data_IF_967572469874
#
_entry.id   IF_967572469874
#
_cell.length_a   1.000
_cell.length_b   1.000
_cell.length_c   1.000
_cell.angle_alpha   90.00
_cell.angle_beta   90.00
_cell.angle_gamma   90.00
#
_symmetry.space_group_name_H-M   'P 1'
#
loop_
_entity.id
_entity.type
_entity.pdbx_description
1 polymer ?
#
# COMPACT_ATOMS: atom_id res chain seq x y z
N UNK A 1 -18.26 10.30 24.27
CA UNK A 1 -19.63 10.56 23.75
C UNK A 1 -19.19 11.59 22.82
N UNK A 2 -19.79 11.12 21.22
CA UNK A 2 -19.75 12.14 20.18
C UNK A 2 -20.60 13.48 20.94
N UNK A 3 -19.99 14.15 20.19
CA UNK A 3 -20.91 16.05 20.15
C UNK A 3 -21.68 16.19 19.24
N UNK A 4 -23.33 15.97 19.47
CA UNK A 4 -24.46 15.82 18.24
C UNK A 4 -24.63 17.38 18.46
N UNK A 5 -24.77 17.89 17.46
CA UNK A 5 -25.09 19.59 17.14
C UNK A 5 -26.63 19.45 17.57
N UNK A 6 -27.02 20.42 18.33
CA UNK A 6 -28.25 20.32 18.62
C UNK A 6 -29.74 20.04 18.17
N UNK A 7 -29.58 21.34 17.30
CA UNK A 7 -30.68 20.94 16.09
C UNK A 7 -30.61 19.42 15.51
N UNK A 8 -29.45 18.79 15.03
CA UNK A 8 -29.87 17.09 14.72
C UNK A 8 -30.08 16.25 16.01
N UNK A 9 -29.78 16.51 17.49
CA UNK A 9 -30.40 15.76 18.01
C UNK A 9 -32.02 16.14 17.99
N UNK A 10 -32.62 17.39 17.95
CA UNK A 10 -33.88 17.50 17.88
C UNK A 10 -34.59 16.36 17.07
N UNK A 11 -34.08 16.05 16.01
CA UNK A 11 -34.55 15.54 14.89
C UNK A 11 -34.13 13.87 15.20
N UNK A 12 -33.76 13.37 15.95
CA UNK A 12 -33.37 12.25 16.62
C UNK A 12 -34.16 11.58 16.94
N UNK A 13 -34.57 12.87 18.28
CA UNK A 13 -35.57 12.73 19.14
C UNK A 13 -37.29 12.73 19.08
N UNK A 14 -37.14 13.20 17.30
CA UNK A 14 -38.54 13.64 16.63
C UNK A 14 -39.18 11.80 16.18
N UNK A 15 -39.96 11.63 16.29
CA UNK A 15 -41.06 10.53 16.20
C UNK A 15 -40.80 10.02 14.37
N UNK A 16 -40.58 11.03 13.34
CA UNK A 16 -40.67 10.74 11.97
C UNK A 16 -39.50 11.58 11.92
N UNK A 17 -38.25 10.80 11.37
CA UNK A 17 -36.82 11.44 11.14
C UNK A 17 -36.83 11.19 9.68
N UNK A 18 -35.76 12.45 9.17
CA UNK A 18 -35.41 12.54 7.78
C UNK A 18 -34.29 12.08 7.81
N UNK A 19 -33.62 11.32 8.02
CA UNK A 19 -31.73 10.74 8.74
C UNK A 19 -31.97 9.64 7.11
N UNK A 20 -30.64 9.82 6.81
CA UNK A 20 -30.08 8.93 5.48
C UNK A 20 -28.38 8.98 6.09
N UNK A 21 -28.10 7.80 5.41
CA UNK A 21 -26.53 7.62 5.62
C UNK A 21 -25.96 7.45 4.22
N UNK A 22 -24.75 8.50 4.51
CA UNK A 22 -23.85 9.07 3.50
C UNK A 22 -22.30 8.23 3.70
N UNK A 23 -21.61 7.89 3.13
CA UNK A 23 -20.09 8.00 2.71
C UNK A 23 -19.40 8.46 1.94
N UNK A 24 -18.46 8.73 2.35
CA UNK A 24 -16.87 9.53 1.63
C UNK A 24 -16.03 8.65 1.77
N UNK A 25 -15.67 8.29 0.41
CA UNK A 25 -14.51 7.02 0.53
C UNK A 25 -13.28 8.65 -0.04
N UNK A 26 -12.14 8.05 -0.28
CA UNK A 26 -10.70 8.99 -0.53
C UNK A 26 -9.70 8.24 -0.82
N UNK A 27 -9.59 8.08 -2.07
CA UNK A 27 -8.22 7.04 -2.23
C UNK A 27 -7.03 8.13 -2.45
N UNK A 28 -6.19 6.82 -2.10
CA UNK A 28 -4.40 7.63 -2.34
C UNK A 28 -4.42 8.59 -3.43
N UNK A 29 -4.90 8.52 -4.30
CA UNK A 29 -4.17 9.06 -5.18
C UNK A 29 -5.48 10.53 -5.75
N UNK A 30 -6.01 10.95 -4.51
CA UNK A 30 -6.55 12.13 -4.19
C UNK A 30 -8.55 12.08 -5.23
N UNK A 31 -8.97 10.71 -5.75
CA UNK A 31 -10.17 10.59 -5.61
C UNK A 31 -10.86 10.95 -4.48
N UNK A 32 -11.87 10.91 -4.76
CA UNK A 32 -12.96 11.51 -3.67
C UNK A 32 -14.27 11.17 -4.51
N UNK A 33 -14.71 9.98 -3.44
CA UNK A 33 -16.24 8.91 -3.92
C UNK A 33 -17.75 9.21 -2.64
N UNK A 34 -17.99 9.87 -3.12
CA UNK A 34 -19.82 10.11 -1.88
C UNK A 34 -20.84 9.32 -3.04
N UNK A 35 -21.49 8.28 -1.34
CA UNK A 35 -22.64 7.43 -1.57
C UNK A 35 -23.85 7.79 -1.13
N UNK A 36 -24.70 7.54 -0.60
CA UNK A 36 -25.99 7.85 -0.05
C UNK A 36 -27.01 6.53 -0.13
N UNK A 37 -27.75 6.17 1.14
CA UNK A 37 -28.88 4.89 1.06
C UNK A 37 -30.01 6.29 0.89
N UNK A 38 -30.19 7.73 0.36
CA UNK A 38 -31.20 8.27 0.06
C UNK A 38 -31.25 7.55 -1.17
N UNK A 39 -32.98 7.96 -1.93
CA UNK A 39 -33.11 8.02 -3.39
C UNK A 39 -32.71 9.03 -3.67
N UNK A 40 -31.88 10.39 -3.67
CA UNK A 40 -31.69 11.56 -4.01
C UNK A 40 -30.26 11.65 -3.61
N UNK A 41 -29.58 12.47 -4.71
CA UNK A 41 -28.24 12.82 -4.39
C UNK A 41 -28.16 13.71 -3.28
N UNK A 42 -27.18 13.63 -2.03
CA UNK A 42 -27.30 14.34 -1.23
C UNK A 42 -25.55 15.34 -1.04
N UNK A 43 -25.48 16.30 -0.78
CA UNK A 43 -23.99 17.30 -0.61
C UNK A 43 -23.19 17.22 0.58
N UNK A 44 -22.12 16.57 0.81
CA UNK A 44 -21.28 16.91 2.20
C UNK A 44 -19.98 17.21 2.31
N UNK A 45 -19.81 18.60 2.69
CA UNK A 45 -18.64 19.42 2.88
C UNK A 45 -18.06 19.75 1.20
N UNK A 46 -19.05 19.01 0.09
CA UNK A 46 -18.50 19.63 -0.96
C UNK A 46 -18.53 18.12 -1.93
N UNK A 47 -18.75 17.25 -1.21
CA UNK A 47 -18.45 16.11 -1.93
C UNK A 47 -19.53 15.83 -2.52
N UNK A 48 -20.37 15.39 -3.59
CA UNK A 48 -21.97 14.72 -3.96
C UNK A 48 -21.65 13.21 -3.41
N UNK A 49 -22.70 12.72 -2.76
CA UNK A 49 -22.87 12.01 -2.45
C UNK A 49 -24.06 11.45 -3.40
N UNK A 50 -23.69 10.23 -4.28
CA UNK A 50 -24.75 9.45 -5.34
C UNK A 50 -25.72 8.60 -5.03
N UNK A 51 -26.77 8.70 -5.25
CA UNK A 51 -28.14 8.07 -4.81
C UNK A 51 -28.14 6.66 -5.94
N UNK A 52 -28.44 5.20 -5.79
CA UNK A 52 -28.52 4.22 -6.54
C UNK A 52 -27.46 3.98 -7.10
N UNK A 53 -25.97 4.27 -6.73
CA UNK A 53 -24.51 3.62 -6.58
C UNK A 53 -23.98 2.48 -6.28
N UNK A 54 -25.52 2.31 -4.70
CA UNK A 54 -25.00 0.68 -4.03
C UNK A 54 -24.49 0.68 -2.89
N UNK A 55 -24.74 2.00 -2.08
CA UNK A 55 -23.82 1.47 -0.83
C UNK A 55 -25.28 0.72 -0.24
N UNK A 56 -25.37 -0.43 0.19
CA UNK A 56 -26.14 0.15 1.41
C UNK A 56 -25.73 -0.61 2.81
N UNK A 57 -26.14 -0.31 3.48
CA UNK A 57 -25.72 -0.39 4.95
C UNK A 57 -25.98 -2.01 5.15
N UNK A 58 -25.12 -2.88 5.48
CA UNK A 58 -25.79 -4.20 6.10
C UNK A 58 -25.07 -3.49 7.96
N UNK A 59 -25.65 -4.43 8.52
CA UNK A 59 -25.84 -4.79 10.10
C UNK A 59 -24.30 -4.39 10.43
N UNK A 60 -24.09 -3.11 11.04
CA UNK A 60 -22.65 -2.72 11.58
C UNK A 60 -22.96 -2.85 13.41
N UNK A 61 -22.25 -4.37 13.29
CA UNK A 61 -22.41 -4.85 14.76
C UNK A 61 -21.17 -3.52 15.87
N UNK A 62 -21.38 -2.97 16.22
CA UNK A 62 -20.44 -1.73 16.99
C UNK A 62 -20.78 -2.87 18.70
N UNK A 63 -19.38 -3.30 19.19
CA UNK A 63 -19.13 -3.61 20.65
C UNK A 63 -17.86 -2.99 20.77
N UNK A 64 -18.22 -2.01 22.16
CA UNK A 64 -16.70 -1.51 22.98
C UNK A 64 -15.92 -2.17 23.54
N UNK A 65 -15.66 -3.26 22.68
CA UNK A 65 -14.06 -3.94 22.91
C UNK A 65 -13.00 -3.51 22.55
N UNK A 66 -11.96 -3.61 23.04
CA UNK A 66 -10.50 -3.78 21.97
C UNK A 66 -10.51 -4.76 21.27
N UNK A 67 -11.48 -5.64 20.65
CA UNK A 67 -11.32 -6.55 19.53
C UNK A 67 -11.72 -5.80 18.12
N UNK A 68 -10.52 -6.21 17.28
CA UNK A 68 -11.28 -5.58 15.84
C UNK A 68 -12.53 -6.67 15.28
N UNK A 69 -13.39 -5.66 16.36
CA UNK A 69 -14.64 -5.96 15.11
C UNK A 69 -14.89 -5.07 13.93
N UNK A 70 -14.60 -5.90 13.11
CA UNK A 70 -14.85 -5.25 11.49
C UNK A 70 -16.23 -4.75 11.42
N UNK A 71 -16.22 -3.21 10.64
CA UNK A 71 -17.70 -3.29 10.45
C UNK A 71 -17.83 -3.96 8.93
N UNK A 72 -18.40 -4.83 8.51
CA UNK A 72 -19.09 -5.60 7.37
C UNK A 72 -19.69 -4.31 6.38
N UNK A 73 -19.37 -3.60 5.48
CA UNK A 73 -20.20 -3.08 4.65
C UNK A 73 -20.48 -3.68 3.07
N UNK A 74 -21.77 -4.32 3.13
CA UNK A 74 -22.09 -4.92 2.15
C UNK A 74 -22.67 -3.76 1.16
N UNK A 75 -22.03 -3.81 0.11
CA UNK A 75 -22.52 -2.66 -1.49
C UNK A 75 -22.72 -3.52 -2.46
N UNK A 76 -23.84 -2.96 -3.14
CA UNK A 76 -23.89 -3.49 -4.32
C UNK A 76 -23.28 -2.44 -5.33
N UNK A 77 -21.99 -2.33 -5.27
CA UNK A 77 -21.21 -1.14 -5.93
C UNK A 77 -21.95 -0.81 -7.11
N UNK A 78 -22.45 -0.09 -7.73
CA UNK A 78 -22.82 -0.19 -9.41
C UNK A 78 -21.45 0.54 -10.31
N UNK A 79 -21.01 -0.02 -11.09
CA UNK A 79 -20.05 -0.24 -12.18
C UNK A 79 -19.35 1.17 -12.98
N UNK A 80 -19.99 2.11 -12.38
CA UNK A 80 -19.75 3.33 -12.48
C UNK A 80 -18.76 4.50 -11.64
N UNK A 81 -18.76 4.14 -10.64
CA UNK A 81 -18.17 4.26 -9.66
C UNK A 81 -16.59 3.37 -9.28
N UNK A 82 -17.22 2.10 -8.83
CA UNK A 82 -15.87 0.95 -8.70
C UNK A 82 -15.85 0.87 -10.07
N UNK A 83 -14.31 0.79 -10.74
CA UNK A 83 -14.62 -0.14 -12.34
C UNK A 83 -13.68 -1.43 -11.60
N UNK A 84 -13.73 -2.38 -12.13
CA UNK A 84 -13.30 -3.53 -12.05
C UNK A 84 -11.66 -3.25 -12.39
N UNK A 85 -11.34 -2.69 -13.25
CA UNK A 85 -9.83 -2.19 -13.44
C UNK A 85 -9.31 -1.49 -12.43
N UNK A 86 -10.06 -0.90 -11.74
CA UNK A 86 -9.52 0.33 -10.11
C UNK A 86 -9.37 -1.05 -9.34
N UNK A 87 -10.18 -1.63 -8.84
CA UNK A 87 -9.87 -2.43 -7.84
C UNK A 87 -8.71 -3.58 -7.90
N UNK A 88 -8.59 -4.21 -9.39
CA UNK A 88 -7.67 -4.87 -9.31
C UNK A 88 -6.30 -4.64 -9.41
N UNK A 89 -6.20 -2.91 -10.03
CA UNK A 89 -5.14 -1.85 -9.91
C UNK A 89 -4.94 -1.66 -8.44
N UNK A 90 -5.47 -2.07 -7.53
CA UNK A 90 -5.44 -1.86 -5.86
C UNK A 90 -5.13 -0.76 -5.50
N UNK A 91 -6.13 0.65 -6.15
CA UNK A 91 -6.64 2.07 -6.10
C UNK A 91 -7.13 1.99 -4.96
N UNK A 92 -7.69 0.99 -4.51
CA UNK A 92 -8.90 1.41 -3.18
C UNK A 92 -8.14 0.41 -1.82
N UNK A 93 -6.58 0.57 -2.07
CA UNK A 93 -6.41 -0.49 -0.87
C UNK A 93 -5.72 0.37 0.09
N UNK A 94 -6.52 0.94 1.66
CA UNK A 94 -6.33 1.61 2.70
C UNK A 94 -6.89 2.67 2.15
N UNK A 95 -8.02 2.59 1.09
CA UNK A 95 -8.64 3.69 1.15
C UNK A 95 -9.50 4.54 2.52
N UNK A 96 -9.76 5.60 2.70
CA UNK A 96 -10.14 5.81 3.95
C UNK A 96 -11.65 5.96 3.46
N UNK A 97 -12.53 5.47 4.01
CA UNK A 97 -13.65 5.58 4.06
C UNK A 97 -14.56 6.82 6.03
N UNK A 98 -15.45 7.49 5.61
CA UNK A 98 -16.36 8.36 6.41
C UNK A 98 -17.85 7.69 6.39
N UNK A 99 -18.08 7.34 7.60
CA UNK A 99 -19.77 7.19 7.28
C UNK A 99 -20.54 8.50 8.48
N UNK A 100 -21.49 8.85 7.59
CA UNK A 100 -21.92 10.32 7.88
C UNK A 100 -23.56 9.78 8.41
N UNK A 101 -23.99 10.62 9.26
CA UNK A 101 -25.41 9.90 9.15
C UNK A 101 -26.24 11.66 8.70
N UNK A 102 -27.02 11.52 8.47
CA UNK A 102 -26.87 13.05 7.51
C UNK A 102 -28.49 13.36 7.91
N UNK A 103 -29.24 14.61 7.61
CA UNK A 103 -30.91 14.79 7.52
C UNK A 103 -31.02 14.97 6.51
N UNK A 104 -31.60 14.69 4.98
CA UNK A 104 -31.80 14.50 3.99
C UNK A 104 -32.48 15.89 3.92
N UNK A 105 -33.25 16.38 4.50
CA UNK A 105 -34.12 17.78 4.48
C UNK A 105 -33.06 18.85 4.55
N UNK A 106 -31.99 18.83 5.14
CA UNK A 106 -30.94 19.62 5.84
C UNK A 106 -29.40 19.24 5.84
N UNK A 107 -28.52 19.04 4.54
CA UNK A 107 -27.63 18.36 4.80
C UNK A 107 -26.55 19.13 5.67
N UNK A 108 -26.81 20.17 5.51
CA UNK A 108 -26.03 20.82 7.13
C UNK A 108 -26.26 20.28 8.28
N UNK A 109 -27.02 19.63 8.72
CA UNK A 109 -27.09 18.67 9.54
C UNK A 109 -26.98 17.24 9.53
N UNK A 110 -25.61 17.23 9.81
CA UNK A 110 -25.09 15.43 9.74
C UNK A 110 -23.72 15.52 11.18
N UNK A 111 -23.53 14.03 11.49
CA UNK A 111 -22.25 13.74 12.33
C UNK A 111 -21.60 12.49 11.71
N UNK A 112 -20.55 12.61 12.08
CA UNK A 112 -19.62 11.68 12.01
C UNK A 112 -19.86 10.34 12.61
N UNK A 113 -20.42 8.95 11.83
CA UNK A 113 -20.65 8.19 12.85
C UNK A 113 -19.70 6.91 13.23
N UNK A 114 -18.60 6.92 11.90
CA UNK A 114 -17.34 6.13 11.91
C UNK A 114 -16.32 6.61 10.71
N UNK A 115 -15.21 6.46 11.05
CA UNK A 115 -14.12 6.53 10.07
C UNK A 115 -13.34 5.57 10.35
N UNK A 116 -12.86 4.73 9.01
CA UNK A 116 -12.22 3.68 8.76
C UNK A 116 -10.95 3.82 7.61
N UNK A 117 -10.67 2.76 7.76
CA UNK A 117 -9.71 2.12 6.02
C UNK A 117 -10.36 1.45 5.20
N UNK A 118 -10.74 0.77 3.63
CA UNK A 118 -11.09 0.07 2.85
C UNK A 118 -10.25 -1.22 3.69
N UNK A 119 -10.77 -2.32 3.64
CA UNK A 119 -9.62 -3.98 4.20
C UNK A 119 -9.97 -4.69 3.04
N UNK A 120 -10.26 -6.01 3.29
CA UNK A 120 -10.49 -6.63 2.55
C UNK A 120 -11.61 -6.46 1.11
N UNK A 121 -11.35 -6.22 -0.38
CA UNK A 121 -12.84 -6.09 -1.07
C UNK A 121 -12.82 -7.78 -1.90
N UNK A 122 -14.22 -8.40 -1.79
CA UNK A 122 -14.29 -9.62 -2.08
C UNK A 122 -15.63 -9.61 -3.30
N UNK A 123 -15.58 -10.43 -4.53
CA UNK A 123 -16.38 -9.89 -5.14
C UNK A 123 -17.54 -11.10 -5.28
N UNK A 124 -18.62 -11.14 -5.86
CA UNK A 124 -20.09 -11.89 -5.60
C UNK A 124 -20.28 -11.70 -6.89
N UNK A 125 -20.34 -12.62 -8.19
CA UNK A 125 -21.16 -11.84 -9.26
C UNK A 125 -20.81 -10.51 -9.97
N UNK A 126 -21.80 -9.92 -9.78
CA UNK A 126 -22.02 -8.40 -9.98
C UNK A 126 -21.59 -7.55 -9.15
N UNK A 127 -22.02 -8.19 -7.38
CA UNK A 127 -21.70 -7.20 -6.05
C UNK A 127 -20.40 -7.28 -5.80
N UNK A 128 -19.81 -6.50 -4.94
CA UNK A 128 -18.72 -6.53 -4.30
C UNK A 128 -19.14 -6.32 -2.74
N UNK A 129 -18.38 -6.97 -2.23
CA UNK A 129 -18.16 -6.83 -0.33
C UNK A 129 -16.78 -6.27 -0.08
N UNK A 130 -16.84 -5.03 0.63
CA UNK A 130 -15.71 -4.59 1.38
C UNK A 130 -15.58 -4.47 3.01
N UNK A 131 -15.02 -4.96 3.35
CA UNK A 131 -14.51 -5.21 5.00
C UNK A 131 -13.97 -3.40 5.38
N UNK A 132 -14.72 -2.98 6.25
CA UNK A 132 -14.31 -1.79 7.30
C UNK A 132 -13.55 -2.46 7.91
N UNK A 133 -12.12 -1.65 8.34
CA UNK A 133 -11.25 -1.66 9.40
C UNK A 133 -11.61 -0.15 10.31
N UNK A 134 -12.11 -0.35 11.20
CA UNK A 134 -11.88 0.63 11.99
C UNK A 134 -10.75 0.93 12.85
N UNK A 135 -10.50 2.22 13.36
CA UNK A 135 -8.95 2.76 13.84
C UNK A 135 -8.53 1.74 14.79
N UNK A 136 -8.92 0.62 15.62
CA UNK A 136 -8.10 -0.27 16.46
C UNK A 136 -7.38 -1.48 15.80
N UNK A 137 -7.87 -1.74 14.45
CA UNK A 137 -7.06 -2.23 13.27
C UNK A 137 -5.61 -1.85 13.79
N UNK A 138 -4.89 -0.42 13.45
CA UNK A 138 -3.82 -0.13 13.12
C UNK A 138 -2.94 -0.51 14.70
N UNK A 139 -3.80 -1.00 16.05
CA UNK A 139 -2.87 -1.28 17.33
C UNK A 139 -3.14 -2.82 17.38
N UNK A 140 -3.91 -3.42 16.47
CA UNK A 140 -3.74 -4.94 16.02
C UNK A 140 -2.08 -5.50 15.19
N UNK A 141 -2.00 -4.49 14.64
CA UNK A 141 -0.74 -4.56 13.85
C UNK A 141 0.04 -5.22 14.58
N UNK A 142 0.91 -6.37 14.56
CA UNK A 142 2.53 -6.95 15.05
C UNK A 142 3.54 -5.51 14.49
N UNK A 143 3.95 -4.87 15.61
CA UNK A 143 5.01 -3.89 15.82
C UNK A 143 6.19 -3.57 16.71
N UNK A 144 7.11 -3.94 16.03
CA UNK A 144 8.67 -4.52 16.79
C UNK A 144 9.88 -4.16 15.81
N UNK A 145 10.93 -4.11 16.44
CA UNK A 145 11.92 -4.60 15.50
C UNK A 145 12.36 -5.86 15.58
N UNK A 146 12.75 -6.72 14.12
CA UNK A 146 13.14 -8.08 14.83
C UNK A 146 15.17 -8.19 14.80
N UNK A 147 15.46 -8.54 15.22
CA UNK A 147 17.12 -8.40 15.26
C UNK A 147 17.40 -9.69 14.36
N UNK A 148 17.78 -9.37 13.00
CA UNK A 148 18.39 -10.06 11.91
C UNK A 148 19.63 -9.54 11.34
N UNK A 149 20.34 -10.40 10.59
CA UNK A 149 21.88 -10.10 9.91
C UNK A 149 20.89 -8.93 8.84
N UNK A 150 19.79 -8.98 7.84
CA UNK A 150 19.54 -8.36 7.32
C UNK A 150 19.22 -6.68 7.86
N UNK A 151 19.39 -6.31 6.95
CA UNK A 151 18.80 -4.63 7.13
C UNK A 151 17.38 -4.60 7.41
N UNK A 152 16.80 -4.01 8.02
CA UNK A 152 15.43 -3.84 8.16
C UNK A 152 14.56 -2.48 8.07
N UNK A 153 15.61 -1.74 6.98
CA UNK A 153 15.58 -0.47 6.64
C UNK A 153 15.07 -0.56 5.34
N UNK A 154 13.78 0.23 4.74
CA UNK A 154 13.93 0.36 3.29
C UNK A 154 14.74 1.45 2.55
N UNK A 155 15.08 1.08 1.30
CA UNK A 155 16.34 1.72 0.89
C UNK A 155 15.61 3.29 0.84
N UNK A 156 16.11 4.15 1.14
CA UNK A 156 15.41 5.74 1.40
C UNK A 156 14.71 5.96 2.18
N UNK A 157 14.49 5.17 2.84
CA UNK A 157 13.33 5.26 4.25
C UNK A 157 14.07 6.33 5.43
N UNK A 158 13.46 7.18 5.87
CA UNK A 158 14.26 8.00 7.01
C UNK A 158 15.24 7.36 8.11
N UNK A 159 15.69 5.99 7.75
CA UNK A 159 16.29 5.11 8.74
C UNK A 159 17.65 4.87 8.12
N UNK A 160 17.52 4.50 6.47
CA UNK A 160 18.26 4.45 5.30
C UNK A 160 19.02 5.83 5.43
N UNK A 161 18.00 6.90 4.59
CA UNK A 161 18.38 8.27 4.29
C UNK A 161 19.14 7.73 2.99
N UNK A 162 19.51 7.12 1.92
CA UNK A 162 20.48 6.98 0.93
C UNK A 162 19.32 8.23 0.05
N UNK A 163 19.77 9.17 -0.76
CA UNK A 163 19.38 10.25 -1.29
C UNK A 163 18.73 9.24 -2.71
N UNK A 164 17.19 8.57 -2.94
CA UNK A 164 17.17 7.87 -4.41
C UNK A 164 16.38 8.94 -4.98
N UNK A 165 16.86 10.44 -4.57
CA UNK A 165 16.86 11.66 -6.12
C UNK A 165 18.11 11.68 -6.83
N UNK A 166 19.18 11.01 -6.60
CA UNK A 166 20.42 11.19 -6.91
C UNK A 166 20.72 10.15 -8.30
N UNK A 167 20.71 10.99 -9.63
CA UNK A 167 20.95 10.42 -10.21
C UNK A 167 21.41 8.96 -10.74
N UNK A 168 22.44 8.68 -10.11
CA UNK A 168 23.43 7.33 -9.67
C UNK A 168 22.23 6.21 -9.55
N UNK A 169 21.43 6.31 -8.58
CA UNK A 169 20.15 5.54 -8.29
C UNK A 169 19.03 5.52 -8.77
N UNK A 170 18.97 6.58 -9.69
CA UNK A 170 17.76 7.09 -10.58
C UNK A 170 17.77 6.82 -12.21
N UNK A 171 16.99 6.28 -12.53
CA UNK A 171 16.61 6.12 -13.96
C UNK A 171 15.19 6.49 -14.36
N UNK A 172 15.16 6.81 -15.84
CA UNK A 172 14.10 7.27 -16.61
C UNK A 172 13.92 6.45 -17.75
N UNK A 173 12.72 5.61 -18.07
CA UNK A 173 12.87 5.41 -19.66
C UNK A 173 11.36 4.72 -20.17
N UNK A 174 11.96 4.30 -21.54
CA UNK A 174 10.25 4.14 -22.05
C UNK A 174 10.48 2.78 -22.10
N UNK A 175 9.33 1.81 -22.11
CA UNK A 175 9.24 -0.27 -22.81
C UNK A 175 9.19 0.48 -24.61
N UNK A 176 10.19 -0.26 -24.88
CA UNK A 176 10.80 -0.71 -26.48
C UNK A 176 10.10 -1.56 -26.71
N UNK A 177 9.68 -3.08 -26.10
CA UNK A 177 9.41 -4.53 -26.51
C UNK A 177 8.32 -5.22 -25.02
N UNK A 178 7.36 -5.03 -25.68
CA UNK A 178 6.80 -6.58 -24.26
C UNK A 178 7.36 -7.56 -24.64
N UNK A 179 7.84 -8.35 -23.69
CA UNK A 179 8.17 -9.76 -23.73
C UNK A 179 7.51 -10.42 -23.07
N UNK A 180 6.45 -10.35 -22.77
CA UNK A 180 5.63 -11.12 -21.54
C UNK A 180 4.83 -10.28 -20.84
N UNK A 181 3.92 -11.09 -19.67
CA UNK A 181 2.91 -10.60 -19.00
C UNK A 181 3.56 -9.34 -17.99
N UNK A 182 4.96 -9.72 -17.72
CA UNK A 182 5.59 -9.14 -16.90
C UNK A 182 7.02 -9.06 -17.04
N UNK A 183 7.36 -9.13 -18.13
CA UNK A 183 8.56 -8.73 -18.70
C UNK A 183 8.95 -7.85 -19.98
N UNK A 184 9.68 -6.68 -20.11
CA UNK A 184 9.85 -5.78 -20.98
C UNK A 184 11.14 -5.39 -20.95
N UNK A 185 11.23 -4.88 -22.45
CA UNK A 185 12.44 -4.24 -23.03
C UNK A 185 12.50 -2.56 -22.77
N UNK A 186 13.47 -2.26 -22.81
CA UNK A 186 13.58 -0.98 -22.30
C UNK A 186 14.43 -0.11 -23.33
N UNK A 187 14.63 1.15 -22.98
CA UNK A 187 15.56 2.08 -23.23
C UNK A 187 15.82 3.21 -22.33
N UNK A 188 17.28 4.38 -22.15
CA UNK A 188 16.94 5.30 -21.86
C UNK A 188 17.94 4.80 -19.65
N UNK A 189 18.38 3.41 -19.76
CA UNK A 189 18.70 2.56 -18.87
C UNK A 189 20.54 2.05 -19.27
N UNK A 190 20.61 2.42 -20.18
CA UNK A 190 21.65 1.80 -20.63
C UNK A 190 23.62 1.95 -19.77
N UNK A 191 22.83 3.29 -19.27
CA UNK A 191 23.82 4.14 -18.31
C UNK A 191 24.66 3.15 -17.23
N UNK A 192 23.07 2.25 -16.76
CA UNK A 192 23.05 1.73 -15.61
C UNK A 192 23.85 0.33 -15.75
N UNK A 193 24.42 -0.31 -14.69
CA UNK A 193 25.00 -1.96 -14.35
C UNK A 193 24.18 -2.13 -14.46
N UNK A 194 24.32 -3.77 -14.91
CA UNK A 194 23.48 -4.89 -14.34
C UNK A 194 23.04 -5.05 -12.86
N UNK A 195 21.29 -5.51 -12.80
CA UNK A 195 21.26 -5.25 -11.54
C UNK A 195 21.05 -4.47 -10.15
N UNK A 196 21.48 -3.48 -10.87
CA UNK A 196 21.33 -2.31 -9.99
C UNK A 196 19.90 -2.03 -9.17
N UNK A 197 19.10 -2.08 -10.20
CA UNK A 197 17.68 -2.16 -10.16
C UNK A 197 17.00 -2.88 -9.40
N UNK A 198 17.52 -4.51 -9.41
CA UNK A 198 16.78 -5.69 -8.90
C UNK A 198 16.59 -5.05 -7.64
N UNK A 199 15.16 -6.04 -7.02
CA UNK A 199 14.43 -5.59 -5.77
C UNK A 199 14.37 -3.84 -5.44
N UNK A 200 14.28 -2.76 -6.52
CA UNK A 200 14.20 -1.55 -7.16
C UNK A 200 12.80 -1.32 -7.42
N UNK A 201 12.29 -0.21 -7.40
CA UNK A 201 11.13 0.63 -7.43
C UNK A 201 10.63 1.05 -8.74
N UNK A 202 9.81 0.39 -10.11
CA UNK A 202 9.41 1.01 -10.88
C UNK A 202 8.18 1.73 -10.83
N UNK A 203 7.85 2.63 -11.50
CA UNK A 203 6.82 3.62 -11.35
C UNK A 203 6.79 4.22 -12.56
N UNK A 204 5.17 4.22 -13.17
CA UNK A 204 4.88 4.24 -14.17
C UNK A 204 4.31 5.76 -14.55
N UNK A 205 4.96 6.30 -15.58
CA UNK A 205 4.66 8.06 -15.78
C UNK A 205 3.96 8.14 -16.93
N UNK A 206 3.46 7.09 -17.83
CA UNK A 206 2.68 7.56 -18.47
C UNK A 206 2.02 5.78 -18.76
N UNK A 207 0.68 5.98 -20.51
CA UNK A 207 -0.01 4.85 -20.38
C UNK A 207 -0.63 4.11 -19.48
N UNK A 208 -1.46 3.16 -19.72
CA UNK A 208 -2.61 3.01 -18.58
C UNK A 208 -2.70 2.73 -17.62
N UNK A 209 -1.18 2.28 -17.31
CA UNK A 209 -0.68 2.38 -15.61
C UNK A 209 -0.14 3.57 -14.81
N UNK A 210 -0.35 4.63 -15.49
CA UNK A 210 0.24 6.07 -15.16
C UNK A 210 0.02 5.80 -13.89
N UNK A 211 0.96 6.51 -12.58
CA UNK A 211 0.70 6.19 -11.79
C UNK A 211 0.75 5.51 -10.54
N UNK A 212 0.90 4.39 -11.25
CA UNK A 212 1.07 2.45 -10.33
C UNK A 212 2.92 2.72 -10.14
N UNK A 213 2.98 1.65 -9.45
CA UNK A 213 3.97 1.55 -9.37
C UNK A 213 4.23 -0.27 -8.84
N UNK A 214 5.82 -1.31 -9.41
CA UNK A 214 5.54 -2.17 -8.72
C UNK A 214 7.51 -2.67 -8.78
N UNK A 215 7.23 -4.00 -7.67
CA UNK A 215 9.00 -3.75 -7.72
C UNK A 215 9.51 -4.76 -8.77
N UNK A 216 10.79 -4.28 -9.40
CA UNK A 216 11.35 -5.19 -10.35
C UNK A 216 12.00 -6.14 -9.48
N UNK A 217 11.95 -7.46 -10.18
CA UNK A 217 12.17 -8.82 -10.00
C UNK A 217 14.10 -8.61 -10.33
N UNK A 218 13.82 -8.54 -11.76
CA UNK A 218 15.29 -8.02 -12.08
C UNK A 218 15.36 -7.18 -13.12
N UNK A 219 16.96 -6.81 -13.50
CA UNK A 219 17.22 -6.01 -14.52
C UNK A 219 18.40 -6.52 -14.94
N UNK A 220 18.38 -6.68 -16.13
CA UNK A 220 19.43 -7.63 -16.67
C UNK A 220 19.66 -6.44 -18.41
N UNK A 221 21.00 -6.92 -18.78
CA UNK A 221 21.25 -6.52 -20.10
C UNK A 221 21.48 -7.95 -20.98
N UNK A 222 20.59 -8.03 -22.10
CA UNK A 222 20.88 -8.99 -23.32
C UNK A 222 21.08 -8.43 -24.55
N UNK A 223 22.23 -9.07 -24.83
CA UNK A 223 22.40 -8.68 -26.14
C UNK A 223 22.72 -6.93 -26.87
N UNK A 224 22.86 -5.94 -25.55
CA UNK A 224 22.84 -4.88 -25.60
C UNK A 224 21.70 -4.46 -25.16
N UNK A 225 20.29 -5.01 -25.21
CA UNK A 225 19.11 -4.50 -24.89
C UNK A 225 19.00 -4.41 -23.23
N UNK A 226 18.49 -3.42 -22.56
CA UNK A 226 17.75 -3.30 -21.14
C UNK A 226 16.46 -4.33 -21.06
N UNK A 227 16.51 -4.88 -19.95
CA UNK A 227 15.12 -6.25 -20.00
C UNK A 227 15.04 -5.84 -17.92
N UNK A 228 13.75 -5.88 -17.87
CA UNK A 228 13.42 -5.42 -16.95
C UNK A 228 11.97 -6.94 -16.82
N UNK A 229 12.35 -7.38 -15.54
CA UNK A 229 11.12 -8.07 -15.23
C UNK A 229 11.34 -7.80 -13.71
N UNK A 230 9.15 -7.88 -13.67
CA UNK A 230 8.16 -7.51 -12.65
C UNK A 230 7.65 -8.33 -11.55
N UNK A 231 7.84 -8.35 -10.30
CA UNK A 231 7.63 -9.70 -9.17
C UNK A 231 6.55 -9.89 -9.93
N UNK A 232 5.13 -8.94 -10.67
CA UNK A 232 4.12 -9.17 -10.58
C UNK A 232 3.70 -8.84 -11.70
N UNK A 233 2.78 -9.09 -12.84
CA UNK A 233 1.65 -8.69 -13.88
C UNK A 233 1.32 -7.40 -13.45
N UNK A 234 1.32 -6.26 -13.88
CA UNK A 234 0.27 -4.98 -13.92
C UNK A 234 -1.15 -5.36 -14.41
N UNK A 235 -2.15 -4.58 -13.76
CA UNK A 235 -3.97 -4.49 -13.50
C UNK A 235 -3.89 -4.16 -15.02
N UNK A 236 -3.24 -3.50 -15.71
CA UNK A 236 -3.26 -2.85 -17.35
C UNK A 236 -2.32 -3.56 -18.02
N UNK A 237 -2.74 -3.85 -19.21
CA UNK A 237 -1.49 -3.87 -20.23
C UNK A 237 -0.32 -3.22 -20.24
N UNK A 238 0.20 -3.55 -20.42
CA UNK A 238 1.90 -2.61 -20.60
C UNK A 238 1.83 -2.18 -22.59
N UNK A 239 1.93 -1.55 -22.87
CA UNK A 239 2.49 -1.07 -23.91
C UNK A 239 3.87 -0.56 -24.21
N UNK A 240 4.69 -0.92 -25.99
CA UNK A 240 5.36 0.05 -25.96
C UNK A 240 5.19 1.74 -26.39
N UNK A 241 5.90 2.25 -25.40
CA UNK A 241 6.11 3.91 -25.56
C UNK A 241 5.55 4.54 -24.16
N UNK A 242 5.51 3.42 -23.45
CA UNK A 242 4.59 3.68 -22.08
C UNK A 242 5.88 3.83 -20.97
N UNK A 243 6.13 5.04 -20.28
CA UNK A 243 7.29 6.07 -20.05
C UNK A 243 7.61 5.31 -18.30
N UNK A 244 8.45 5.33 -17.45
CA UNK A 244 8.59 5.20 -16.33
C UNK A 244 9.54 5.77 -15.88
N UNK A 245 9.84 5.82 -14.34
CA UNK A 245 10.67 5.66 -13.64
C UNK A 245 11.31 4.91 -12.67
N UNK A 246 12.58 4.41 -12.80
CA UNK A 246 13.21 3.86 -11.62
C UNK A 246 14.02 4.01 -10.77
N UNK A 247 14.16 3.30 -9.35
CA UNK A 247 15.11 3.72 -8.43
C UNK A 247 15.64 1.96 -8.01
N UNK A 248 16.64 2.40 -7.70
CA UNK A 248 18.38 1.40 -7.34
C UNK A 248 17.33 0.54 -6.07
N UNK A 249 17.82 -0.98 -5.93
CA UNK A 249 17.30 -1.73 -5.20
C UNK A 249 18.18 -2.19 -4.46
N UNK A 250 17.70 -2.27 -3.34
CA UNK A 250 18.96 -3.10 -1.97
C UNK A 250 18.38 -4.95 -1.48
N UNK A 251 19.07 -5.57 -1.57
CA UNK A 251 19.53 -6.93 -1.58
C UNK A 251 18.99 -6.87 0.30
N UNK A 252 19.41 -5.94 1.04
CA UNK A 252 19.58 -5.76 2.68
C UNK A 252 20.60 -6.52 3.16
N UNK A 253 21.91 -6.52 2.47
CA UNK A 253 22.74 -7.16 3.03
C UNK A 253 24.26 -5.72 3.43
N UNK A 254 24.65 -6.33 4.15
CA UNK A 254 25.66 -5.43 4.80
C UNK A 254 26.74 -5.13 3.81
N UNK A 255 27.40 -6.11 3.40
CA UNK A 255 28.31 -6.04 2.40
C UNK A 255 27.52 -4.87 0.91
N UNK A 256 26.23 -4.73 0.30
CA UNK A 256 25.79 -4.10 -0.21
C UNK A 256 25.58 -2.80 0.18
N UNK A 257 25.45 -2.64 1.45
CA UNK A 257 25.21 -1.23 2.16
C UNK A 257 26.34 -0.51 2.13
N UNK A 258 28.09 -1.72 2.87
CA UNK A 258 29.05 -0.54 2.84
C UNK A 258 29.05 -0.70 1.05
N UNK A 259 29.25 -1.27 0.10
CA UNK A 259 30.18 -1.30 -1.25
C UNK A 259 29.67 -0.67 -2.28
N UNK A 260 27.59 -0.39 -2.21
CA UNK A 260 27.14 0.18 -3.39
C UNK A 260 26.88 1.45 -2.68
N UNK A 261 26.09 1.49 -1.35
CA UNK A 261 25.56 3.13 -0.69
C UNK A 261 26.98 3.59 -0.27
N UNK A 262 27.79 3.18 0.76
CA UNK A 262 28.54 3.84 1.61
C UNK A 262 27.65 4.31 3.06
N UNK A 263 26.66 3.33 3.20
CA UNK A 263 26.00 3.76 4.15
C UNK A 263 25.84 2.83 5.27
N UNK A 264 26.51 2.37 5.76
CA UNK A 264 27.35 1.10 6.92
C UNK A 264 26.50 2.27 8.17
N UNK A 265 26.70 3.54 8.80
CA UNK A 265 26.03 4.01 9.27
C UNK A 265 24.38 4.31 9.70
N UNK A 266 23.79 3.83 8.69
CA UNK A 266 22.36 3.84 9.00
C UNK A 266 21.58 2.25 8.56
N UNK A 267 22.68 1.12 8.99
CA UNK A 267 22.10 0.13 8.57
C UNK A 267 21.35 -0.41 9.91
N UNK A 268 20.26 -1.09 9.33
CA UNK A 268 19.61 -1.32 10.98
C UNK A 268 19.23 -3.06 10.91
N UNK A 269 20.44 -3.81 10.30
CA UNK A 269 20.68 -5.20 10.79
C UNK A 269 21.69 -5.43 11.56
N UNK A 270 21.94 -6.65 11.87
CA UNK A 270 23.33 -7.02 13.13
C UNK A 270 23.59 -8.18 12.04
N UNK A 271 24.80 -7.59 11.57
CA UNK A 271 25.38 -8.87 10.64
C UNK A 271 26.20 -9.95 11.33
N UNK A 272 26.80 -9.36 12.26
CA UNK A 272 27.19 -10.14 13.42
C UNK A 272 26.29 -11.60 14.47
N UNK A 273 25.05 -11.07 14.59
CA UNK A 273 24.22 -12.14 15.44
C UNK A 273 24.91 -13.52 15.36
N UNK A 274 25.33 -14.20 16.30
CA UNK A 274 25.16 -15.52 16.08
C UNK A 274 23.78 -16.40 15.62
N UNK A 275 24.00 -17.35 14.87
CA UNK A 275 22.81 -18.30 14.38
C UNK A 275 22.95 -19.50 15.45
N UNK A 276 21.19 -19.79 15.39
CA UNK A 276 21.05 -20.60 16.37
C UNK A 276 21.96 -21.76 16.50
N UNK A 277 23.00 -22.46 15.72
CA UNK A 277 23.82 -23.30 16.05
C UNK A 277 24.81 -22.85 17.38
N UNK A 278 25.53 -21.34 17.07
CA UNK A 278 26.24 -21.31 18.18
C UNK A 278 25.79 -21.00 19.72
N UNK A 279 24.05 -21.16 19.70
CA UNK A 279 23.24 -21.04 20.80
C UNK A 279 23.61 -22.13 21.99
N UNK A 280 23.53 -23.33 20.73
CA UNK A 280 23.44 -24.51 21.37
C UNK A 280 24.60 -25.55 21.49
N UNK A 281 25.89 -24.74 20.67
CA UNK A 281 27.22 -25.21 21.00
C UNK A 281 27.43 -24.87 22.36
N UNK A 282 28.51 -26.28 22.45
CA UNK A 282 29.51 -26.27 24.11
C UNK A 282 30.78 -26.09 23.11
N UNK A 283 32.02 -25.46 24.07
CA UNK A 283 33.23 -25.08 23.41
C UNK A 283 34.08 -26.96 24.11
N UNK A 284 34.60 -27.25 22.78
CA UNK A 284 35.39 -28.59 22.76
C UNK A 284 36.72 -28.32 22.85
N UNK A 285 37.62 -28.63 23.88
CA UNK A 285 38.85 -28.55 24.22
C UNK A 285 39.95 -28.47 22.96
N UNK A 286 40.74 -28.24 22.52
CA UNK A 286 41.60 -28.19 21.38
C UNK A 286 40.93 -28.13 20.08
N UNK A 287 39.30 -27.72 19.84
CA UNK A 287 38.74 -27.63 18.10
C UNK A 287 39.80 -26.50 18.35
N UNK A 288 39.70 -26.13 16.61
CA UNK A 288 40.05 -25.39 16.59
C UNK A 288 39.14 -23.74 16.07
N UNK A 289 39.44 -22.61 16.26
CA UNK A 289 38.72 -21.79 16.58
C UNK A 289 38.31 -20.86 17.69
N UNK A 290 39.23 -21.59 18.75
CA UNK A 290 39.16 -20.99 20.13
C UNK A 290 39.78 -19.47 20.59
N UNK A 291 40.39 -18.89 19.20
CA UNK A 291 41.64 -17.85 19.66
C UNK A 291 41.20 -16.27 19.95
N UNK A 292 39.96 -16.11 20.16
CA UNK A 292 38.90 -15.03 20.17
C UNK A 292 38.83 -14.18 18.98
N UNK A 293 39.48 -14.83 17.23
CA UNK A 293 38.92 -14.51 16.68
C UNK A 293 37.92 -13.80 16.00
N UNK A 294 37.26 -13.42 15.30
CA UNK A 294 36.17 -13.07 14.61
C UNK A 294 35.73 -14.45 13.88
N UNK A 295 34.05 -14.78 14.77
CA UNK A 295 33.30 -15.34 14.15
C UNK A 295 32.51 -15.79 12.76
N UNK A 296 32.87 -16.14 12.04
CA UNK A 296 31.98 -16.28 10.64
C UNK A 296 32.47 -15.46 9.41
N UNK A 297 33.22 -14.34 9.76
CA UNK A 297 33.92 -14.15 8.22
C UNK A 297 34.62 -14.92 7.16
N UNK A 298 34.00 -15.92 6.78
CA UNK A 298 34.40 -16.01 5.38
C UNK A 298 33.76 -15.25 4.09
N UNK A 299 34.75 -14.06 3.59
CA UNK A 299 34.83 -13.57 2.34
C UNK A 299 33.34 -12.88 2.59
#
# INVERSE_FOLDING_TARGET
MRAIPAALQVKLDSDVTTLAQCWILRRRDGVVQGFTDHDSDLAIGGVSCRAGTGFAASEASQRFALSVDGAEISGALSDTALTEADLAAGRYDAATIETWLVDWSDPSLRILTARGSLGEVKREGQAFTAELRGLADLLSQESGRLYTASCGADLGDGRCRVDLGNPAWRGSGTVTAVLGTSSVAVSGLDGFGAALFNAGRLSWTSGANAGMAIEIKQHRVVAGQVRLSLWQAMAEPIAAGDGFVVTAGCDKRFATCRDRFGNIANFRGFPQIPGNDFVISYPVPGAPGNDGGPLGEKG
#
